data_IF_659940926520
#
_entry.id   IF_659940926520
#
_cell.length_a   1.000
_cell.length_b   1.000
_cell.length_c   1.000
_cell.angle_alpha   90.00
_cell.angle_beta   90.00
_cell.angle_gamma   90.00
#
_symmetry.space_group_name_H-M   'P 1'
#
loop_
_entity.id
_entity.type
_entity.pdbx_description
1 polymer ?
#
# COMPACT_ATOMS: atom_id res chain seq x y z
N UNK A 1 -27.99 -28.98 14.84
CA UNK A 1 -27.29 -28.22 15.58
C UNK A 1 -25.92 -28.12 14.75
N UNK A 2 -25.86 -29.06 13.77
CA UNK A 2 -24.49 -28.89 13.15
C UNK A 2 -24.94 -28.21 11.75
N UNK A 3 -25.37 -27.59 11.10
CA UNK A 3 -26.11 -26.56 10.34
C UNK A 3 -25.72 -25.19 10.95
N UNK A 4 -25.95 -25.74 12.13
CA UNK A 4 -26.28 -23.77 12.71
C UNK A 4 -24.76 -23.28 13.08
N UNK A 5 -23.84 -24.42 13.46
CA UNK A 5 -22.37 -24.26 13.64
C UNK A 5 -21.81 -24.05 12.36
N UNK A 6 -22.22 -24.44 11.42
CA UNK A 6 -21.78 -23.84 10.22
C UNK A 6 -21.99 -23.18 9.63
N UNK A 7 -23.23 -22.59 9.41
CA UNK A 7 -23.40 -21.18 8.95
C UNK A 7 -22.62 -19.61 9.89
N UNK A 8 -22.36 -20.38 11.13
CA UNK A 8 -21.74 -18.99 12.16
C UNK A 8 -20.36 -19.66 11.86
N UNK A 9 -19.70 -20.53 11.80
CA UNK A 9 -17.98 -20.99 11.03
C UNK A 9 -18.03 -20.29 9.34
N UNK A 10 -18.73 -19.87 8.67
CA UNK A 10 -18.91 -19.38 7.09
C UNK A 10 -18.77 -17.85 7.30
N UNK A 11 -19.66 -17.26 8.45
CA UNK A 11 -19.83 -16.02 8.73
C UNK A 11 -18.14 -15.43 10.24
N UNK A 12 -17.85 -16.36 10.40
CA UNK A 12 -16.49 -15.84 11.23
C UNK A 12 -15.75 -15.78 10.20
N UNK A 13 -15.76 -17.18 9.25
CA UNK A 13 -14.34 -17.35 8.38
C UNK A 13 -14.53 -15.60 7.51
N UNK A 14 -15.09 -15.50 6.85
CA UNK A 14 -15.61 -14.12 6.17
C UNK A 14 -14.65 -13.04 7.33
N UNK A 15 -15.74 -12.68 8.42
CA UNK A 15 -14.71 -11.54 9.06
C UNK A 15 -13.53 -11.55 9.28
N UNK A 16 -12.32 -13.10 9.37
CA UNK A 16 -11.37 -13.24 9.99
C UNK A 16 -10.82 -12.97 8.57
N UNK A 17 -10.97 -13.34 6.96
CA UNK A 17 -10.19 -13.10 5.89
C UNK A 17 -10.22 -11.53 5.80
N UNK A 18 -11.76 -10.79 6.11
CA UNK A 18 -11.49 -9.71 5.85
C UNK A 18 -10.90 -8.78 6.61
N UNK A 19 -10.80 -9.24 7.89
CA UNK A 19 -9.62 -9.22 8.69
C UNK A 19 -8.18 -9.34 8.67
N UNK A 20 -7.95 -10.28 7.97
CA UNK A 20 -6.87 -10.54 7.70
C UNK A 20 -5.76 -9.62 6.40
N UNK A 21 -6.85 -9.28 5.10
CA UNK A 21 -6.66 -8.66 4.22
C UNK A 21 -7.09 -7.09 3.99
N UNK A 22 -7.36 -6.21 4.88
CA UNK A 22 -7.52 -5.30 4.89
C UNK A 22 -6.24 -4.66 5.46
N UNK A 23 -6.04 -3.72 4.82
CA UNK A 23 -4.49 -3.18 4.47
C UNK A 23 -3.83 -3.49 3.65
N UNK A 24 -3.40 -4.72 3.02
CA UNK A 24 -2.58 -5.27 2.24
C UNK A 24 -2.82 -5.50 1.15
N UNK A 25 -4.25 -5.32 0.39
CA UNK A 25 -4.59 -5.67 -0.68
C UNK A 25 -6.38 -3.89 -1.38
N UNK A 26 -6.14 -4.26 -2.16
CA UNK A 26 -6.98 -3.14 -2.65
C UNK A 26 -8.32 -3.75 -2.43
N UNK A 27 -9.04 -2.82 -2.11
CA UNK A 27 -10.62 -3.57 -1.12
C UNK A 27 -11.79 -4.37 -1.84
N UNK A 28 -11.40 -4.26 -3.48
CA UNK A 28 -11.99 -4.84 -4.59
C UNK A 28 -11.61 -6.35 -4.36
N UNK A 29 -10.40 -6.38 -4.32
CA UNK A 29 -9.86 -7.59 -4.01
C UNK A 29 -10.10 -8.79 -2.76
N UNK A 30 -10.31 -7.85 -1.46
CA UNK A 30 -10.63 -7.96 -0.18
C UNK A 30 -12.01 -8.52 -0.03
N UNK A 31 -13.05 -8.13 -0.75
CA UNK A 31 -14.43 -8.38 -1.08
C UNK A 31 -14.65 -9.59 -1.49
N UNK A 32 -13.96 -9.89 -2.65
CA UNK A 32 -13.86 -10.92 -3.61
C UNK A 32 -13.47 -12.07 -3.24
N UNK A 33 -12.55 -12.00 -2.62
CA UNK A 33 -11.48 -13.07 -1.40
C UNK A 33 -12.22 -13.57 -0.36
N UNK A 34 -12.65 -12.68 0.65
CA UNK A 34 -13.38 -12.75 1.37
C UNK A 34 -14.68 -13.53 1.14
N UNK A 35 -15.78 -13.52 0.01
CA UNK A 35 -16.63 -14.26 -0.32
C UNK A 35 -16.60 -15.40 -0.68
N UNK A 36 -15.16 -15.83 -1.37
CA UNK A 36 -15.01 -16.80 -2.23
C UNK A 36 -14.38 -17.82 -0.90
N UNK A 37 -13.71 -17.38 0.14
CA UNK A 37 -13.64 -18.19 0.98
C UNK A 37 -14.53 -18.66 1.82
N UNK A 38 -15.27 -17.52 2.40
CA UNK A 38 -16.61 -18.47 3.08
C UNK A 38 -17.82 -19.24 2.68
N UNK A 39 -17.83 -18.82 1.36
CA UNK A 39 -18.39 -20.18 0.26
C UNK A 39 -17.64 -20.97 0.09
N UNK A 40 -16.45 -21.32 0.09
CA UNK A 40 -15.33 -22.07 0.20
C UNK A 40 -15.54 -23.07 1.43
N UNK A 41 -15.77 -22.43 2.56
CA UNK A 41 -16.12 -23.12 4.19
C UNK A 41 -16.85 -23.73 4.36
N UNK A 42 -18.09 -22.75 3.45
CA UNK A 42 -19.90 -23.74 4.02
C UNK A 42 -20.11 -24.78 3.02
N UNK A 43 -19.29 -24.80 1.98
CA UNK A 43 -19.35 -26.55 0.79
C UNK A 43 -18.66 -26.99 1.84
N UNK A 44 -17.30 -27.08 2.16
CA UNK A 44 -16.70 -28.23 2.88
C UNK A 44 -17.25 -28.53 4.32
N UNK A 45 -17.74 -27.60 4.83
CA UNK A 45 -18.58 -27.93 5.99
C UNK A 45 -19.66 -28.81 5.87
N UNK A 46 -20.63 -28.53 4.54
CA UNK A 46 -21.93 -29.59 3.84
C UNK A 46 -21.56 -30.74 3.65
N UNK A 47 -20.21 -30.87 3.00
CA UNK A 47 -19.49 -32.26 2.21
C UNK A 47 -19.25 -32.72 3.80
N UNK A 48 -18.73 -32.34 4.80
CA UNK A 48 -18.47 -32.87 5.58
C UNK A 48 -19.24 -33.46 6.19
N UNK A 49 -20.28 -32.96 6.67
CA UNK A 49 -21.58 -33.29 7.18
C UNK A 49 -22.15 -34.77 6.72
N UNK A 50 -21.80 -34.33 4.91
CA UNK A 50 -22.72 -35.81 3.92
C UNK A 50 -21.93 -37.08 3.89
N UNK A 51 -20.69 -37.14 4.57
CA UNK A 51 -19.61 -38.13 4.42
C UNK A 51 -18.66 -38.51 5.47
N UNK A 52 -19.58 -37.80 6.67
CA UNK A 52 -18.91 -37.91 8.41
C UNK A 52 -17.01 -37.69 8.43
N UNK A 53 -16.72 -36.66 7.40
CA UNK A 53 -15.15 -36.67 6.96
C UNK A 53 -15.24 -35.31 7.70
N UNK A 54 -15.03 -35.16 9.30
CA UNK A 54 -14.64 -34.19 10.11
C UNK A 54 -12.90 -33.48 10.03
N UNK A 55 -12.01 -34.60 9.37
CA UNK A 55 -10.36 -34.21 9.42
C UNK A 55 -9.77 -32.64 8.54
N UNK A 56 -11.04 -33.33 7.14
CA UNK A 56 -10.59 -31.89 5.75
C UNK A 56 -11.80 -30.23 7.03
N UNK A 57 -12.56 -30.43 7.29
CA UNK A 57 -13.15 -29.43 8.27
C UNK A 57 -12.09 -29.07 9.56
N UNK A 58 -11.19 -29.54 10.15
CA UNK A 58 -10.40 -29.60 11.28
C UNK A 58 -9.20 -28.67 10.30
N UNK A 59 -8.69 -29.12 8.87
CA UNK A 59 -8.20 -27.91 8.69
C UNK A 59 -7.96 -26.98 7.84
N UNK A 60 -9.06 -26.60 7.74
CA UNK A 60 -10.07 -25.64 7.07
C UNK A 60 -10.29 -24.52 8.76
N UNK A 61 -10.65 -25.10 9.70
CA UNK A 61 -10.51 -24.26 10.90
C UNK A 61 -9.52 -24.45 11.09
N UNK A 62 -7.97 -24.76 11.54
CA UNK A 62 -6.83 -24.18 11.50
C UNK A 62 -6.26 -23.25 10.30
N UNK A 63 -6.70 -23.52 9.68
CA UNK A 63 -6.78 -22.28 8.47
C UNK A 63 -6.88 -21.33 9.25
N UNK A 64 -8.17 -21.11 9.49
CA UNK A 64 -8.42 -19.58 9.81
C UNK A 64 -7.71 -19.46 11.06
N UNK A 65 -7.25 -19.91 12.03
CA UNK A 65 -6.87 -20.02 12.98
C UNK A 65 -5.30 -19.22 12.96
N UNK A 66 -4.62 -19.53 11.36
CA UNK A 66 -3.50 -19.47 10.95
C UNK A 66 -3.13 -17.90 10.23
N UNK A 67 -4.64 -17.78 9.80
CA UNK A 67 -5.01 -15.98 9.07
C UNK A 67 -5.41 -15.18 9.80
N UNK A 68 -5.97 -15.82 11.17
CA UNK A 68 -6.05 -14.59 12.03
C UNK A 68 -4.92 -14.38 12.83
N UNK A 69 -3.62 -15.15 13.37
CA UNK A 69 -2.45 -15.04 13.76
C UNK A 69 -1.63 -13.76 12.40
N UNK A 70 -1.56 -14.63 11.24
CA UNK A 70 -0.95 -13.57 10.46
C UNK A 70 -1.72 -12.50 10.40
N UNK A 71 -3.10 -11.88 10.32
CA UNK A 71 -3.57 -11.02 10.36
C UNK A 71 -2.73 -9.88 11.83
N UNK A 72 -2.99 -10.26 12.82
CA UNK A 72 -2.42 -9.92 13.98
C UNK A 72 -0.95 -9.77 13.47
N UNK A 73 -0.20 -10.53 13.12
CA UNK A 73 1.26 -9.94 13.19
C UNK A 73 1.45 -8.60 12.10
N UNK A 74 0.81 -9.07 11.41
CA UNK A 74 0.56 -7.92 10.41
C UNK A 74 0.37 -6.41 10.52
N UNK A 75 -0.70 -6.54 11.78
CA UNK A 75 -1.35 -5.16 12.00
C UNK A 75 -0.27 -4.05 13.24
N UNK A 76 0.44 -5.49 13.70
CA UNK A 76 1.45 -5.18 14.85
C UNK A 76 2.45 -4.91 14.11
N UNK A 77 2.86 -5.25 13.18
CA UNK A 77 3.84 -4.77 12.18
C UNK A 77 3.19 -3.26 11.63
N UNK A 78 1.88 -3.10 10.87
CA UNK A 78 1.84 -1.88 10.23
C UNK A 78 1.55 -0.20 11.50
N UNK A 79 1.23 -1.00 12.74
CA UNK A 79 1.61 -0.10 13.83
C UNK A 79 3.02 0.39 14.51
N UNK A 80 3.58 -0.62 14.76
CA UNK A 80 5.02 -0.36 14.65
C UNK A 80 5.70 0.36 13.87
N UNK A 81 5.36 -0.56 12.67
CA UNK A 81 5.91 0.92 11.27
C UNK A 81 5.65 2.19 11.28
N UNK A 82 4.22 2.45 11.94
CA UNK A 82 3.80 4.17 11.89
C UNK A 82 4.19 4.35 13.26
N UNK A 83 4.65 3.72 14.42
CA UNK A 83 5.43 4.43 15.53
C UNK A 83 6.66 4.88 15.75
N UNK A 84 7.33 3.97 14.34
CA UNK A 84 9.09 4.17 14.17
C UNK A 84 8.69 5.37 12.74
N UNK A 85 8.12 5.56 12.21
CA UNK A 85 7.92 6.61 11.57
C UNK A 85 7.24 7.73 11.88
N UNK A 86 7.27 7.82 13.22
CA UNK A 86 6.68 8.91 14.48
C UNK A 86 7.66 8.89 15.61
N UNK A 87 8.88 8.43 15.10
CA UNK A 87 10.25 8.06 16.52
C UNK A 87 11.28 8.88 15.71
N UNK A 88 11.36 9.03 14.62
CA UNK A 88 12.62 10.00 14.09
C UNK A 88 12.15 11.11 12.99
N UNK A 89 12.96 12.31 13.61
CA UNK A 89 12.01 13.68 13.08
C UNK A 89 11.15 14.43 13.65
N UNK A 90 11.99 14.74 14.73
CA UNK A 90 10.83 16.27 14.99
C UNK A 90 11.03 17.28 14.12
N UNK A 91 10.00 17.82 13.47
CA UNK A 91 9.86 19.02 13.14
C UNK A 91 8.12 19.06 12.86
N UNK A 92 7.49 19.71 14.00
CA UNK A 92 6.17 20.34 14.06
C UNK A 92 5.28 20.30 12.51
N UNK A 93 4.32 19.35 12.32
CA UNK A 93 3.67 19.50 11.19
C UNK A 93 2.28 19.73 12.42
N UNK A 94 2.26 21.35 12.25
CA UNK A 94 0.88 22.04 12.06
C UNK A 94 -0.02 21.63 11.28
N UNK A 95 -1.06 21.91 11.30
CA UNK A 95 -2.16 21.43 10.77
C UNK A 95 -2.34 22.79 9.86
N UNK A 96 -1.91 22.97 8.50
CA UNK A 96 -1.48 24.13 7.92
C UNK A 96 -2.19 23.68 6.55
N UNK A 97 -3.77 24.68 6.47
CA UNK A 97 -4.53 24.87 5.23
C UNK A 97 -4.19 24.80 4.20
N UNK A 98 -4.80 23.99 3.46
CA UNK A 98 -4.66 24.33 1.89
C UNK A 98 -5.17 25.26 1.48
N UNK A 99 -3.97 26.21 1.29
CA UNK A 99 -4.83 27.65 0.59
C UNK A 99 -4.64 26.70 -0.88
N UNK A 100 -5.59 27.03 -1.88
CA UNK A 100 -5.72 26.30 -3.28
C UNK A 100 -4.72 27.63 -4.27
N UNK A 101 -3.91 28.08 -3.81
CA UNK A 101 -2.90 28.77 -5.22
C UNK A 101 -2.41 27.05 -6.28
N UNK A 102 -2.30 27.41 -6.87
CA UNK A 102 -1.71 26.14 -8.01
C UNK A 102 -0.78 25.99 -8.10
N UNK A 103 -0.14 24.68 -7.17
CA UNK A 103 0.94 24.34 -6.63
C UNK A 103 1.68 24.34 -8.07
N UNK A 104 2.94 24.94 -8.18
CA UNK A 104 3.77 24.67 -8.90
C UNK A 104 4.44 22.80 -9.04
N UNK A 105 4.60 22.02 -9.61
CA UNK A 105 5.13 21.23 -9.51
C UNK A 105 5.90 20.49 -10.81
N UNK A 106 6.59 21.80 -11.13
CA UNK A 106 8.31 22.01 -11.84
C UNK A 106 8.97 21.38 -10.91
N UNK A 107 9.45 22.17 -9.85
CA UNK A 107 10.13 22.07 -8.68
C UNK A 107 10.37 21.28 -7.85
N UNK A 108 11.22 20.37 -7.83
CA UNK A 108 11.08 19.08 -7.04
C UNK A 108 12.46 18.94 -6.97
N UNK A 109 12.42 18.05 -5.90
CA UNK A 109 13.95 17.28 -5.12
C UNK A 109 13.57 15.88 -4.43
N UNK A 110 14.54 14.83 -5.02
CA UNK A 110 14.46 13.97 -4.38
C UNK A 110 15.71 13.44 -4.41
N UNK A 111 16.10 12.06 -3.72
CA UNK A 111 16.80 11.19 -3.82
C UNK A 111 16.72 9.79 -4.46
N UNK A 112 17.79 9.97 -5.39
CA UNK A 112 17.93 8.57 -6.35
C UNK A 112 18.97 8.04 -6.15
N UNK A 113 19.04 6.47 -6.56
CA UNK A 113 20.09 6.19 -7.13
C UNK A 113 20.26 5.24 -8.04
N UNK A 114 21.64 5.43 -8.24
CA UNK A 114 22.24 5.41 -9.67
C UNK A 114 22.22 3.64 -10.56
N UNK A 115 23.02 3.93 -11.44
CA UNK A 115 22.72 1.83 -11.75
C UNK A 115 23.54 1.56 -11.19
N UNK A 116 24.88 2.66 -10.68
CA UNK A 116 26.07 1.86 -9.76
C UNK A 116 25.47 1.47 -8.50
N UNK A 117 24.33 1.71 -7.78
CA UNK A 117 23.99 1.89 -6.53
C UNK A 117 24.57 3.05 -5.65
N UNK A 118 24.92 3.81 -6.21
CA UNK A 118 24.92 5.17 -5.35
C UNK A 118 23.80 6.15 -5.34
N UNK A 119 23.67 6.84 -4.57
CA UNK A 119 22.64 7.58 -3.80
C UNK A 119 23.27 8.69 -3.87
N UNK A 120 22.13 9.12 -4.01
CA UNK A 120 22.71 10.81 -4.63
C UNK A 120 20.85 12.02 -4.29
N UNK A 121 20.81 13.40 -3.80
CA UNK A 121 19.86 14.14 -3.60
C UNK A 121 20.36 14.79 -4.84
N UNK A 122 18.92 15.00 -5.84
CA UNK A 122 18.94 15.77 -6.69
C UNK A 122 17.49 16.64 -6.65
N UNK A 123 17.95 17.99 -7.49
CA UNK A 123 16.97 19.07 -7.51
C UNK A 123 17.03 19.24 -9.07
N UNK A 124 15.65 19.03 -9.50
CA UNK A 124 15.19 19.25 -10.74
C UNK A 124 14.33 19.77 -11.26
N UNK A 125 14.25 20.73 -12.41
CA UNK A 125 13.16 21.52 -13.08
C UNK A 125 12.51 20.30 -13.93
N UNK A 126 11.27 19.86 -13.48
CA UNK A 126 10.59 19.29 -14.85
C UNK A 126 10.02 20.12 -16.01
N UNK A 127 10.79 19.46 -16.65
CA UNK A 127 10.34 19.61 -18.53
C UNK A 127 9.44 18.43 -18.90
N UNK A 128 9.62 17.13 -18.47
CA UNK A 128 8.31 16.21 -19.15
C UNK A 128 8.44 15.23 -18.24
N UNK A 129 7.35 14.68 -17.84
CA UNK A 129 7.27 13.48 -16.93
C UNK A 129 6.14 12.43 -17.35
N UNK A 130 6.92 11.12 -17.23
CA UNK A 130 5.58 9.65 -17.79
C UNK A 130 5.83 9.02 -16.44
N UNK A 131 5.08 7.84 -16.63
CA UNK A 131 4.94 6.83 -15.48
C UNK A 131 6.24 6.17 -15.12
N UNK A 132 6.97 6.04 -16.29
CA UNK A 132 8.56 5.37 -16.00
C UNK A 132 9.39 6.51 -15.71
N UNK A 133 9.38 7.55 -16.50
CA UNK A 133 10.81 8.72 -16.46
C UNK A 133 10.11 9.86 -16.09
N UNK A 134 11.00 10.74 -15.17
CA UNK A 134 10.83 12.09 -14.99
C UNK A 134 12.37 12.46 -15.85
N UNK A 135 11.82 13.73 -16.79
CA UNK A 135 13.02 14.44 -17.32
C UNK A 135 12.80 15.79 -17.10
N UNK A 136 14.17 16.43 -17.17
CA UNK A 136 14.39 18.29 -16.84
C UNK A 136 15.67 18.41 -16.11
N UNK A 137 15.65 19.41 -16.28
CA UNK A 137 16.81 20.39 -16.36
C UNK A 137 17.49 19.90 -14.02
N UNK A 138 18.42 18.79 -14.38
CA UNK A 138 18.96 18.80 -13.19
C UNK A 138 20.57 19.61 -12.58
N UNK A 139 19.80 20.16 -11.26
CA UNK A 139 20.55 21.41 -10.47
C UNK A 139 22.29 20.72 -10.61
N UNK A 140 22.31 19.77 -9.65
CA UNK A 140 23.56 18.91 -9.68
C UNK A 140 24.54 18.84 -10.68
N UNK A 141 23.72 18.39 -11.72
CA UNK A 141 24.34 17.75 -12.99
C UNK A 141 24.92 18.99 -14.19
N UNK A 142 24.24 20.68 -13.76
CA UNK A 142 23.79 21.52 -14.83
C UNK A 142 23.21 21.03 -16.19
N UNK A 143 23.06 19.74 -15.94
CA UNK A 143 21.67 19.46 -17.34
C UNK A 143 20.88 18.99 -17.69
N UNK A 144 20.40 18.43 -18.84
CA UNK A 144 18.55 18.22 -18.98
C UNK A 144 19.25 16.25 -18.71
N UNK A 145 18.31 15.48 -17.65
CA UNK A 145 18.78 14.74 -17.24
C UNK A 145 17.33 13.60 -17.29
N UNK A 146 17.93 12.41 -17.31
CA UNK A 146 16.04 11.73 -17.46
C UNK A 146 16.18 10.87 -16.03
N UNK A 147 15.47 10.43 -15.08
CA UNK A 147 15.30 9.59 -13.96
C UNK A 147 14.40 8.82 -14.39
N UNK A 148 14.80 7.60 -13.60
CA UNK A 148 13.89 6.43 -13.26
C UNK A 148 12.92 7.09 -12.29
N UNK A 149 11.59 7.20 -12.34
CA UNK A 149 10.59 6.76 -11.19
C UNK A 149 10.64 5.75 -9.94
N UNK A 150 10.90 4.47 -10.38
CA UNK A 150 11.36 3.65 -9.45
C UNK A 150 12.77 2.87 -8.76
N UNK A 151 13.62 4.42 -9.46
CA UNK A 151 14.86 4.42 -8.68
C UNK A 151 14.82 5.27 -7.85
N UNK A 152 13.87 6.68 -7.13
CA UNK A 152 13.12 7.62 -6.15
C UNK A 152 13.68 6.77 -4.99
N UNK A 153 14.05 6.90 -3.95
CA UNK A 153 14.15 6.18 -2.73
C UNK A 153 13.19 6.72 -2.05
N UNK A 154 12.80 7.86 -1.41
CA UNK A 154 11.72 7.77 -0.59
C UNK A 154 10.74 9.03 -1.21
N UNK A 155 10.26 9.25 -1.95
CA UNK A 155 9.63 9.93 -3.40
C UNK A 155 9.87 11.13 -3.45
N UNK A 156 9.47 11.78 -3.78
CA UNK A 156 9.76 13.49 -4.59
C UNK A 156 9.10 14.38 -3.42
N UNK A 157 9.78 15.36 -3.15
CA UNK A 157 9.49 16.79 -2.47
C UNK A 157 9.11 18.00 -3.83
N UNK A 158 7.81 18.61 -3.48
CA UNK A 158 7.59 19.80 -4.14
C UNK A 158 8.03 20.79 -3.42
N UNK A 159 9.38 21.17 -4.20
CA UNK A 159 9.79 22.37 -3.21
C UNK A 159 9.30 23.81 -2.86
N UNK A 160 8.48 24.33 -3.72
CA UNK A 160 7.12 25.46 -3.60
C UNK A 160 6.45 24.92 -2.25
N UNK A 161 5.81 23.89 -2.28
CA UNK A 161 5.24 23.75 -0.82
C UNK A 161 5.98 22.59 0.41
N UNK A 162 7.19 22.35 -0.02
CA UNK A 162 7.49 21.15 1.10
C UNK A 162 6.65 19.60 1.03
N UNK A 163 5.63 19.58 0.02
CA UNK A 163 4.85 18.38 0.47
C UNK A 163 5.67 17.65 -0.02
N UNK A 164 5.42 16.04 0.84
CA UNK A 164 6.20 14.86 -0.01
C UNK A 164 5.34 13.96 -0.26
N UNK A 165 6.03 13.79 -1.61
CA UNK A 165 4.62 12.76 -2.69
C UNK A 165 5.76 11.27 -2.70
N UNK A 166 4.27 10.19 -2.82
CA UNK A 166 5.10 9.09 -3.09
C UNK A 166 5.57 9.11 -4.84
N UNK A 167 6.78 8.85 -5.36
CA UNK A 167 7.11 9.17 -6.44
C UNK A 167 5.87 8.96 -8.06
N UNK A 168 5.18 7.60 -7.60
CA UNK A 168 4.13 7.34 -8.44
C UNK A 168 2.53 8.37 -8.35
N UNK A 169 2.90 9.11 -6.89
CA UNK A 169 1.59 10.12 -6.70
C UNK A 169 1.92 11.25 -7.48
N UNK A 170 2.99 11.92 -7.37
CA UNK A 170 3.65 13.02 -8.25
C UNK A 170 3.79 13.14 -9.52
N UNK A 171 3.66 11.65 -10.43
CA UNK A 171 3.56 11.57 -11.32
C UNK A 171 2.08 12.03 -12.09
N UNK A 172 1.29 11.04 -11.13
CA UNK A 172 -0.18 11.10 -11.23
C UNK A 172 -0.51 12.76 -11.52
N UNK A 173 -0.32 13.52 -10.29
CA UNK A 173 -0.51 14.60 -10.08
C UNK A 173 0.31 15.47 -11.27
N UNK A 174 1.24 15.24 -11.19
CA UNK A 174 1.85 16.35 -12.64
C UNK A 174 0.91 15.80 -14.35
N UNK A 175 0.66 14.65 -14.72
CA UNK A 175 -0.20 14.61 -15.88
C UNK A 175 -1.35 15.03 -15.71
N UNK A 176 -1.99 14.99 -14.42
CA UNK A 176 -3.44 16.00 -14.21
C UNK A 176 -3.49 17.73 -14.04
N UNK A 177 -2.08 17.61 -13.87
CA UNK A 177 -1.94 19.16 -13.69
C UNK A 177 -1.71 20.27 -15.38
N UNK A 178 -1.10 18.90 -16.25
CA UNK A 178 -0.70 19.55 -17.74
C UNK A 178 -1.81 19.27 -18.50
N UNK A 179 -3.25 18.96 -18.07
CA UNK A 179 -4.24 19.09 -18.92
C UNK A 179 -5.35 20.16 -18.42
#
# INVERSE_FOLDING_TARGET
>A
MDVIISIIGAILSFYIVRYSYSGRYSEKIVKISSLCYSFSFFIISLISLIFDDYPILYFFCFLNVCLLIAGYSYKEKAANKKQSESGEVSTTSDKLRVFSSKVNLKEIAFEYEDAVGKQSYRTIDVKECDLIYITGYCHTAKALRTFRVDRVIDGVIIRETGELLKSYEYVNRYKKSGR
#
